data_IF_072312701194
#
_entry.id   IF_072312701194
#
_cell.length_a   1.000
_cell.length_b   1.000
_cell.length_c   1.000
_cell.angle_alpha   90.00
_cell.angle_beta   90.00
_cell.angle_gamma   90.00
#
_symmetry.space_group_name_H-M   'P 1'
#
loop_
_entity.id
_entity.type
_entity.pdbx_description
1 polymer ?
#
# COMPACT_ATOMS: atom_id res chain seq x y z
N UNK A 1 34.12 28.42 44.76
CA UNK A 1 33.56 28.79 43.59
C UNK A 1 33.22 27.91 42.64
N UNK A 2 31.77 27.67 42.77
CA UNK A 2 31.19 26.63 42.44
C UNK A 2 30.89 26.45 40.92
N UNK A 3 31.08 25.73 40.02
CA UNK A 3 31.01 25.30 38.67
C UNK A 3 29.85 23.89 38.74
N UNK A 4 28.49 24.82 38.76
CA UNK A 4 27.50 23.80 38.79
C UNK A 4 27.75 22.40 38.02
N UNK A 5 26.96 21.89 37.68
CA UNK A 5 26.97 20.15 38.13
C UNK A 5 25.59 20.04 36.83
N UNK A 6 25.43 21.03 35.54
CA UNK A 6 24.08 20.46 34.68
C UNK A 6 23.53 19.18 34.47
N UNK A 7 22.89 18.52 35.15
CA UNK A 7 22.44 17.57 35.29
C UNK A 7 22.25 16.97 33.28
N UNK A 8 22.44 16.50 32.74
CA UNK A 8 22.28 15.82 31.80
C UNK A 8 21.01 14.53 32.17
N UNK A 9 19.73 15.42 31.08
CA UNK A 9 18.49 14.98 31.15
C UNK A 9 18.44 13.86 30.29
N UNK A 10 18.31 12.71 31.26
CA UNK A 10 17.80 11.52 30.24
C UNK A 10 18.61 9.96 30.22
N UNK A 11 19.71 9.58 30.78
CA UNK A 11 20.21 8.33 30.91
C UNK A 11 19.03 7.16 30.61
N UNK A 12 17.78 7.31 31.08
CA UNK A 12 16.83 6.16 30.97
C UNK A 12 16.09 6.12 29.31
N UNK A 13 15.88 7.48 28.79
CA UNK A 13 15.50 7.39 27.67
C UNK A 13 16.33 6.83 26.30
N UNK A 14 17.61 7.26 26.83
CA UNK A 14 18.52 7.07 25.65
C UNK A 14 18.43 4.83 25.85
N UNK A 15 18.66 4.37 27.16
CA UNK A 15 18.73 3.26 27.24
C UNK A 15 17.27 2.55 26.44
N UNK A 16 15.92 2.97 26.89
CA UNK A 16 14.75 2.89 26.55
C UNK A 16 14.66 2.78 24.84
N UNK A 17 15.25 3.60 24.27
CA UNK A 17 15.58 4.01 22.90
C UNK A 17 16.34 2.78 22.42
N UNK A 18 17.63 2.72 23.12
CA UNK A 18 18.69 1.44 22.46
C UNK A 18 18.19 0.20 22.69
N UNK A 19 17.19 -0.22 23.82
CA UNK A 19 16.43 -1.43 23.99
C UNK A 19 15.31 -1.90 22.85
N UNK A 20 14.49 -0.40 22.84
CA UNK A 20 13.19 -0.22 21.81
C UNK A 20 14.26 -1.08 20.89
N UNK A 21 15.27 -0.38 20.03
CA UNK A 21 16.15 -0.50 18.65
C UNK A 21 15.81 -1.83 18.61
N UNK A 22 16.86 -2.62 19.76
CA UNK A 22 17.78 -3.54 19.61
C UNK A 22 16.26 -4.50 19.73
N UNK A 23 15.51 -4.67 20.35
CA UNK A 23 14.12 -5.04 20.32
C UNK A 23 13.44 -5.62 18.67
N UNK A 24 13.58 -4.30 18.16
CA UNK A 24 13.25 -4.16 16.84
C UNK A 24 13.93 -5.15 15.92
N UNK A 25 15.12 -4.59 15.93
CA UNK A 25 16.02 -5.35 15.54
C UNK A 25 16.37 -6.93 15.56
N UNK A 26 15.91 -7.39 16.85
CA UNK A 26 15.86 -8.57 16.91
C UNK A 26 14.31 -9.49 16.36
N UNK A 27 13.58 -8.50 16.83
CA UNK A 27 12.11 -9.19 15.85
C UNK A 27 12.37 -9.20 14.48
N UNK A 28 12.92 -8.17 13.92
CA UNK A 28 12.90 -7.90 12.39
C UNK A 28 13.74 -9.24 11.86
N UNK A 29 15.00 -9.81 12.97
CA UNK A 29 15.83 -10.65 12.70
C UNK A 29 15.73 -11.96 12.34
N UNK A 30 14.68 -12.42 13.90
CA UNK A 30 14.01 -13.72 13.87
C UNK A 30 12.53 -13.87 13.47
N UNK A 31 12.13 -12.63 12.46
CA UNK A 31 11.10 -12.55 11.36
C UNK A 31 11.03 -12.99 10.30
N UNK A 32 12.67 -12.32 10.10
CA UNK A 32 13.17 -12.87 8.34
C UNK A 32 14.07 -14.21 8.48
N UNK A 33 13.87 -14.86 9.94
CA UNK A 33 14.17 -16.12 10.15
C UNK A 33 14.19 -17.49 9.67
N UNK A 34 12.87 -17.03 8.75
CA UNK A 34 12.43 -18.58 8.02
C UNK A 34 11.86 -18.55 6.65
N UNK A 35 13.00 -19.32 6.07
CA UNK A 35 13.27 -18.50 4.21
C UNK A 35 11.65 -18.60 3.67
N UNK A 36 10.86 -19.04 3.63
CA UNK A 36 9.25 -18.26 3.02
C UNK A 36 9.25 -16.84 3.42
N UNK A 37 9.70 -16.44 4.93
CA UNK A 37 9.10 -15.06 5.09
C UNK A 37 10.36 -14.20 4.51
N UNK A 38 11.24 -14.75 4.57
CA UNK A 38 12.58 -14.39 3.52
C UNK A 38 12.68 -13.80 2.27
N UNK A 39 11.92 -14.99 1.51
CA UNK A 39 11.37 -14.93 0.25
C UNK A 39 9.99 -13.90 -0.15
N UNK A 40 9.40 -13.78 0.13
CA UNK A 40 8.29 -12.93 0.64
C UNK A 40 8.64 -11.40 0.91
N UNK A 41 9.42 -11.05 1.94
CA UNK A 41 10.14 -9.98 2.12
C UNK A 41 11.00 -9.42 0.84
N UNK A 42 11.99 -10.03 0.16
CA UNK A 42 12.34 -9.68 -0.75
C UNK A 42 11.35 -9.24 -1.91
N UNK A 43 10.36 -10.43 -2.23
CA UNK A 43 9.85 -9.98 -3.66
C UNK A 43 8.96 -8.57 -3.29
N UNK A 44 8.47 -8.40 -2.18
CA UNK A 44 7.94 -7.22 -1.52
C UNK A 44 8.69 -5.73 -1.55
N UNK A 45 9.99 -5.91 -1.40
CA UNK A 45 11.25 -4.97 -2.04
C UNK A 45 11.22 -4.51 -3.24
N UNK A 46 10.74 -5.56 -3.92
CA UNK A 46 11.35 -5.56 -5.84
C UNK A 46 10.07 -4.90 -6.15
N UNK A 47 8.34 -5.82 -5.97
CA UNK A 47 7.63 -5.27 -6.47
C UNK A 47 6.73 -5.13 -5.09
N UNK A 48 6.89 -3.80 -4.36
CA UNK A 48 5.98 -3.24 -3.56
C UNK A 48 4.35 -3.04 -3.58
N UNK A 49 3.58 -3.21 -3.06
CA UNK A 49 2.17 -3.11 -2.94
C UNK A 49 1.55 -4.22 -3.80
N UNK A 50 2.45 -5.24 -4.07
CA UNK A 50 1.48 -6.51 -5.01
C UNK A 50 0.41 -7.65 -4.00
N UNK A 51 -0.27 -7.80 -4.63
CA UNK A 51 -1.13 -8.76 -4.04
C UNK A 51 -1.35 -10.46 -3.59
N UNK A 52 -1.98 -10.72 -2.27
CA UNK A 52 -1.29 -11.61 -1.84
C UNK A 52 -1.47 -13.05 -3.13
N UNK A 53 -2.36 -13.51 -3.89
CA UNK A 53 -2.54 -14.28 -4.68
C UNK A 53 -1.56 -14.44 -5.64
N UNK A 54 -1.05 -13.34 -6.44
CA UNK A 54 0.25 -13.04 -7.16
C UNK A 54 1.66 -13.40 -6.35
N UNK A 55 2.11 -12.69 -5.01
CA UNK A 55 2.90 -13.13 -4.17
C UNK A 55 2.63 -14.83 -4.11
N UNK A 56 1.62 -15.35 -3.50
CA UNK A 56 2.58 -16.74 -3.72
C UNK A 56 2.56 -17.67 -4.41
N UNK A 57 1.65 -17.06 -5.74
CA UNK A 57 1.97 -17.95 -7.05
C UNK A 57 3.52 -17.65 -7.12
N UNK A 58 3.78 -16.48 -7.52
CA UNK A 58 5.58 -16.07 -7.84
C UNK A 58 6.62 -16.61 -7.06
N UNK A 59 6.07 -17.13 -6.07
CA UNK A 59 7.07 -17.78 -5.02
C UNK A 59 6.86 -19.23 -4.87
N UNK A 60 5.67 -19.90 -5.60
CA UNK A 60 4.98 -21.52 -5.38
C UNK A 60 5.03 -21.81 -4.12
N UNK A 61 4.26 -20.72 -3.45
CA UNK A 61 3.78 -21.08 -1.79
C UNK A 61 2.33 -20.92 -1.67
N UNK A 62 2.28 -22.56 -0.69
CA UNK A 62 1.15 -22.81 -0.83
C UNK A 62 0.09 -21.45 -0.13
N UNK A 63 -1.04 -21.67 -0.49
CA UNK A 63 -2.26 -20.19 0.46
C UNK A 63 -2.21 -20.60 1.83
N UNK A 64 -2.23 -21.81 2.27
CA UNK A 64 -2.44 -22.03 3.71
C UNK A 64 -1.11 -21.13 4.68
N UNK A 65 0.26 -21.69 4.20
CA UNK A 65 1.57 -21.58 4.45
C UNK A 65 1.93 -20.09 4.65
N UNK A 66 1.32 -19.49 3.03
CA UNK A 66 1.73 -17.86 2.69
C UNK A 66 0.74 -17.09 3.69
N UNK A 67 -0.27 -17.53 4.15
CA UNK A 67 -1.25 -16.31 4.49
C UNK A 67 -0.65 -16.95 6.05
N UNK A 68 -0.19 -17.90 6.75
CA UNK A 68 0.22 -17.76 8.03
C UNK A 68 1.82 -17.07 8.25
N UNK A 69 2.34 -17.04 7.06
CA UNK A 69 4.02 -16.66 6.63
C UNK A 69 3.53 -14.54 7.09
N UNK A 70 2.62 -14.81 6.04
CA UNK A 70 1.89 -12.76 6.17
C UNK A 70 1.39 -12.43 7.19
N UNK A 71 0.98 -13.74 8.17
CA UNK A 71 0.34 -12.70 9.04
C UNK A 71 1.26 -12.71 10.23
N UNK A 72 2.41 -13.22 10.25
CA UNK A 72 3.41 -13.44 11.38
C UNK A 72 3.98 -12.06 10.77
N UNK A 73 4.18 -11.82 9.71
CA UNK A 73 5.46 -10.53 9.26
C UNK A 73 4.47 -9.33 9.37
N UNK A 74 3.02 -9.33 9.37
CA UNK A 74 2.54 -8.00 9.83
C UNK A 74 2.55 -7.91 11.33
N UNK A 75 2.32 -8.73 12.22
CA UNK A 75 2.42 -8.75 13.62
C UNK A 75 3.37 -8.22 14.23
N UNK A 76 4.55 -8.32 13.39
CA UNK A 76 5.96 -8.27 13.45
C UNK A 76 6.43 -7.07 13.01
N UNK A 77 5.17 -6.49 12.15
CA UNK A 77 6.00 -5.18 11.14
C UNK A 77 6.70 -5.13 10.45
N UNK A 78 7.05 -6.65 10.09
CA UNK A 78 7.37 -6.56 8.64
C UNK A 78 7.23 -6.15 7.34
N UNK A 79 6.11 -6.15 7.64
CA UNK A 79 5.01 -6.17 6.44
C UNK A 79 3.99 -4.80 7.29
N UNK A 80 3.51 -4.33 6.32
CA UNK A 80 2.01 -3.64 6.39
C UNK A 80 0.98 -4.04 5.28
N UNK A 81 -0.21 -3.68 5.48
CA UNK A 81 -1.31 -3.74 4.96
C UNK A 81 -2.00 -3.00 3.91
N UNK A 82 -2.23 -2.52 3.08
CA UNK A 82 -3.26 -0.84 2.53
C UNK A 82 -4.28 -1.95 2.11
N UNK A 83 -5.25 -1.73 2.30
CA UNK A 83 -7.22 -1.70 2.06
C UNK A 83 -7.29 -0.75 1.38
N UNK A 84 -7.46 -0.66 0.21
CA UNK A 84 -8.03 0.39 -0.65
C UNK A 84 -9.05 0.14 -1.42
N UNK A 85 -10.08 0.63 -1.80
CA UNK A 85 -10.82 0.26 -3.25
C UNK A 85 -11.31 -1.23 -3.17
N UNK A 86 -11.28 -2.28 -1.95
CA UNK A 86 -11.31 -3.34 -1.85
C UNK A 86 -10.45 -4.52 -2.47
N UNK A 87 -9.20 -3.55 -2.50
CA UNK A 87 -7.81 -4.38 -2.43
C UNK A 87 -6.86 -4.45 -1.81
N UNK A 88 -6.05 -5.15 -1.37
CA UNK A 88 -5.32 -5.71 -0.31
C UNK A 88 -3.77 -5.71 -0.69
N UNK A 89 -3.01 -4.32 -0.75
CA UNK A 89 -1.94 -4.70 -0.89
C UNK A 89 -0.40 -4.73 0.35
N UNK A 90 0.49 -5.52 -0.36
CA UNK A 90 1.63 -5.59 0.77
C UNK A 90 2.72 -4.71 0.83
N UNK A 91 3.43 -4.31 1.60
CA UNK A 91 4.78 -3.31 1.88
C UNK A 91 5.41 -4.13 2.51
N UNK A 92 6.75 -3.91 2.09
CA UNK A 92 7.85 -4.32 3.02
C UNK A 92 7.75 -3.23 4.15
N UNK A 93 7.86 -3.40 5.34
CA UNK A 93 8.72 -2.22 6.21
C UNK A 93 10.48 -2.23 7.15
N UNK A 94 10.85 -0.82 6.91
CA UNK A 94 12.15 -1.06 7.22
C UNK A 94 12.15 0.17 7.25
N UNK A 95 13.82 0.83 6.90
CA UNK A 95 14.24 2.06 6.91
C UNK A 95 15.06 2.41 5.29
N UNK A 96 15.15 3.13 4.79
CA UNK A 96 16.42 3.63 3.80
C UNK A 96 14.89 3.50 2.22
N UNK A 97 16.02 3.89 1.31
CA UNK A 97 15.03 3.59 -0.02
C UNK A 97 14.22 2.65 -0.20
N UNK A 98 13.70 1.65 0.41
CA UNK A 98 12.93 1.09 0.38
C UNK A 98 11.48 1.45 0.61
N UNK A 99 11.33 2.36 1.90
CA UNK A 99 9.98 3.14 1.98
C UNK A 99 9.79 3.87 0.66
N UNK A 100 10.88 5.12 0.36
CA UNK A 100 10.40 5.79 -0.94
C UNK A 100 9.90 5.18 -2.40
N UNK A 101 10.83 4.29 -2.55
CA UNK A 101 9.98 2.92 -3.58
C UNK A 101 8.50 2.95 -3.11
N UNK A 102 8.20 2.25 -1.55
CA UNK A 102 7.05 2.14 -1.31
C UNK A 102 5.74 3.38 -1.51
N UNK A 103 6.00 4.19 -1.39
CA UNK A 103 5.70 5.77 -1.82
C UNK A 103 4.94 5.59 -3.16
N UNK A 104 6.18 5.45 -3.92
CA UNK A 104 6.09 5.49 -5.14
C UNK A 104 5.42 4.62 -5.83
N UNK A 105 5.38 3.42 -5.23
CA UNK A 105 4.24 2.40 -5.90
C UNK A 105 2.68 2.58 -5.45
N UNK A 106 3.01 2.64 -4.21
CA UNK A 106 1.51 3.11 -3.44
C UNK A 106 0.68 3.62 -4.61
N UNK A 107 1.28 5.21 -4.95
CA UNK A 107 0.77 6.34 -5.90
C UNK A 107 0.52 5.65 -7.29
N UNK A 108 1.67 5.02 -7.97
CA UNK A 108 1.42 3.79 -9.10
C UNK A 108 0.23 3.31 -9.10
N UNK A 109 0.29 2.29 -7.85
CA UNK A 109 -1.11 1.34 -7.47
C UNK A 109 -2.11 2.07 -7.89
N UNK A 110 -2.75 3.51 -7.15
CA UNK A 110 -3.30 4.05 -7.07
C UNK A 110 -4.14 4.87 -8.60
N UNK A 111 -3.26 5.05 -9.13
CA UNK A 111 -3.18 5.54 -10.65
C UNK A 111 -3.68 4.41 -11.53
N UNK A 112 -3.48 2.63 -11.33
CA UNK A 112 -4.02 1.77 -11.92
C UNK A 112 -5.38 1.30 -11.07
N UNK A 113 -5.85 2.23 -10.28
CA UNK A 113 -7.20 1.97 -9.42
C UNK A 113 -8.07 2.11 -10.21
N UNK A 114 -9.17 1.65 -11.11
CA UNK A 114 -9.88 1.56 -12.19
C UNK A 114 -11.21 2.92 -11.48
N UNK A 115 -11.40 2.96 -10.69
CA UNK A 115 -12.08 4.12 -9.84
C UNK A 115 -10.97 5.14 -10.38
N UNK A 116 -9.81 5.62 -9.85
CA UNK A 116 -9.54 6.76 -10.31
C UNK A 116 -8.91 6.87 -11.73
N UNK A 117 -8.52 5.95 -12.30
CA UNK A 117 -8.01 5.99 -14.13
C UNK A 117 -9.79 6.30 -14.74
N UNK A 118 -10.72 6.45 -14.25
CA UNK A 118 -12.44 6.43 -14.47
C UNK A 118 -12.17 7.88 -14.45
N UNK A 119 -11.85 8.45 -12.85
CA UNK A 119 -12.47 10.06 -12.36
C UNK A 119 -10.70 10.72 -13.41
N UNK A 120 -9.99 10.67 -13.44
CA UNK A 120 -9.23 11.03 -14.73
C UNK A 120 -9.32 11.05 -15.94
N UNK A 121 -10.36 9.91 -16.56
CA UNK A 121 -10.55 10.00 -17.51
C UNK A 121 -11.70 11.24 -17.66
N UNK A 122 -12.79 10.94 -16.68
CA UNK A 122 -13.84 12.18 -17.06
C UNK A 122 -13.09 13.29 -16.91
N UNK A 123 -12.09 14.06 -15.98
CA UNK A 123 -11.28 15.13 -15.96
C UNK A 123 -11.02 15.49 -17.39
N UNK A 124 -10.31 14.24 -17.80
CA UNK A 124 -9.51 14.85 -19.58
C UNK A 124 -10.88 15.23 -20.47
N UNK A 125 -11.55 13.95 -20.10
CA UNK A 125 -12.92 14.90 -21.32
C UNK A 125 -13.59 15.71 -21.06
N UNK A 126 -13.80 16.15 -19.85
CA UNK A 126 -14.56 17.28 -19.46
C UNK A 126 -16.03 16.63 -19.33
N UNK A 127 -17.21 16.66 -20.08
CA UNK A 127 -18.19 16.04 -19.97
C UNK A 127 -18.22 14.24 -20.76
N UNK A 128 -17.59 13.71 -19.64
CA UNK A 128 -17.68 12.27 -20.59
C UNK A 128 -18.77 11.40 -20.63
N UNK A 129 -19.02 10.78 -21.76
CA UNK A 129 -20.75 9.49 -21.40
C UNK A 129 -19.98 8.36 -21.17
N UNK A 130 -20.21 7.04 -20.33
CA UNK A 130 -19.75 6.16 -19.97
C UNK A 130 -19.01 5.08 -21.40
N UNK A 131 -19.65 5.63 -21.99
CA UNK A 131 -19.03 4.38 -23.69
C UNK A 131 -17.39 5.55 -23.62
N UNK A 132 -17.48 6.51 -23.78
CA UNK A 132 -16.18 7.58 -23.93
C UNK A 132 -14.93 7.27 -23.26
N UNK A 133 -15.69 7.35 -21.50
CA UNK A 133 -14.62 6.20 -20.62
C UNK A 133 -14.49 4.94 -20.71
N UNK A 134 -15.62 4.20 -21.09
CA UNK A 134 -14.95 2.72 -21.47
C UNK A 134 -13.74 3.33 -22.82
N UNK A 135 -14.03 3.32 -23.93
CA UNK A 135 -13.02 3.62 -25.11
C UNK A 135 -11.78 3.79 -24.76
N UNK A 136 -11.39 5.08 -23.53
CA UNK A 136 -10.59 5.46 -23.49
C UNK A 136 -9.84 4.61 -22.71
N UNK A 137 -10.18 3.55 -21.45
CA UNK A 137 -9.88 2.74 -20.56
C UNK A 137 -9.60 1.78 -21.17
N UNK A 138 -10.18 1.55 -22.34
CA UNK A 138 -9.83 -0.38 -23.08
C UNK A 138 -10.54 -1.24 -22.02
N UNK A 139 -11.96 -0.45 -21.77
CA UNK A 139 -12.53 -1.58 -20.71
C UNK A 139 -14.61 -1.72 -21.29
N UNK A 140 -15.47 -2.58 -20.73
CA UNK A 140 -16.53 -2.54 -20.84
C UNK A 140 -17.20 -1.54 -20.46
N UNK A 141 -18.00 -0.99 -21.24
CA UNK A 141 -19.42 0.13 -20.66
C UNK A 141 -19.94 -0.40 -19.81
N UNK A 142 -20.48 -1.15 -19.26
CA UNK A 142 -20.99 -1.77 -17.78
C UNK A 142 -19.90 -1.59 -16.99
N UNK A 143 -18.84 -1.80 -16.70
CA UNK A 143 -17.64 -1.88 -16.09
C UNK A 143 -17.44 -0.19 -15.61
N UNK A 144 -17.48 0.38 -16.76
CA UNK A 144 -16.91 2.17 -16.81
C UNK A 144 -18.68 2.79 -16.09
N UNK A 145 -19.53 2.11 -16.39
CA UNK A 145 -21.12 3.21 -15.87
C UNK A 145 -21.03 3.19 -14.33
N UNK A 146 -20.26 1.60 -14.09
CA UNK A 146 -20.14 1.09 -12.37
C UNK A 146 -19.54 1.85 -11.65
N UNK A 147 -18.04 1.81 -12.30
CA UNK A 147 -17.24 3.04 -11.29
C UNK A 147 -17.96 4.55 -11.44
N UNK A 148 -18.51 5.00 -12.60
CA UNK A 148 -19.21 6.25 -12.32
C UNK A 148 -20.04 6.73 -11.84
N UNK A 149 -21.32 5.41 -11.60
CA UNK A 149 -22.25 5.61 -10.26
C UNK A 149 -21.45 5.80 -9.09
N UNK A 150 -20.50 4.36 -8.62
CA UNK A 150 -19.76 5.11 -7.35
C UNK A 150 -19.18 5.84 -6.96
N UNK A 151 -18.46 6.69 -8.00
CA UNK A 151 -18.20 8.09 -8.26
C UNK A 151 -18.93 9.00 -7.61
N UNK A 152 -20.04 9.00 -8.38
CA UNK A 152 -21.34 10.07 -8.09
C UNK A 152 -21.32 9.38 -7.02
N UNK A 153 -22.11 8.77 -6.10
CA UNK A 153 -22.54 8.56 -4.43
C UNK A 153 -20.91 8.83 -3.90
N UNK A 154 -20.08 9.22 -4.29
CA UNK A 154 -19.32 9.78 -3.68
C UNK A 154 -18.71 11.23 -3.63
N UNK A 155 -19.78 11.94 -4.31
CA UNK A 155 -19.96 12.99 -4.76
C UNK A 155 -18.59 13.75 -5.97
N UNK A 156 -17.42 12.26 -6.54
CA UNK A 156 -16.26 12.98 -7.56
C UNK A 156 -16.47 13.06 -8.31
N UNK A 157 -18.01 13.21 -9.14
CA UNK A 157 -18.41 13.20 -9.93
C UNK A 157 -19.66 13.77 -10.32
N UNK A 158 -20.14 14.42 -11.16
CA UNK A 158 -21.75 14.52 -11.31
C UNK A 158 -22.38 14.31 -12.65
N UNK A 159 -23.73 13.75 -12.52
CA UNK A 159 -24.65 13.44 -13.81
C UNK A 159 -25.06 14.73 -14.92
N UNK A 160 -24.46 14.78 -15.29
CA UNK A 160 -25.16 15.93 -16.26
C UNK A 160 -25.89 14.95 -17.70
N UNK A 161 -27.52 14.58 -17.30
CA UNK A 161 -27.93 13.82 -18.44
C UNK A 161 -27.16 12.56 -18.47
N UNK A 162 -26.99 12.72 -20.03
CA UNK A 162 -26.41 11.47 -20.02
C UNK A 162 -24.68 11.19 -20.06
N UNK A 163 -24.04 12.38 -19.53
CA UNK A 163 -22.76 12.48 -19.64
C UNK A 163 -22.65 12.32 -17.68
N UNK A 164 -20.98 12.48 -17.46
CA UNK A 164 -20.26 12.26 -15.92
C UNK A 164 -19.35 13.79 -16.00
N UNK A 165 -19.68 14.95 -15.19
CA UNK A 165 -18.62 15.78 -15.27
C UNK A 165 -17.32 15.57 -14.04
N UNK A 166 -16.47 15.55 -14.10
CA UNK A 166 -15.67 15.71 -12.12
C UNK A 166 -15.98 16.88 -11.55
N UNK A 167 -16.27 16.56 -10.25
CA UNK A 167 -16.67 17.65 -9.33
C UNK A 167 -15.81 18.48 -8.74
#
# INVERSE_FOLDING_TARGET
MGKSLEAYPGSATAVAAFVSLFALGYARASGLGHPTRARIYKHLLVLPGDHFRSIIRSLSIGVGEGRHHLNVMLREGLVREDKTNGRCRYYAEGRGPAMERNELFAKHWGYRDLRLRVLFAVRNLGDARPSAVAKSLGISRQLAAYHLRNLEELGLVTRVGRNYRAS
#
